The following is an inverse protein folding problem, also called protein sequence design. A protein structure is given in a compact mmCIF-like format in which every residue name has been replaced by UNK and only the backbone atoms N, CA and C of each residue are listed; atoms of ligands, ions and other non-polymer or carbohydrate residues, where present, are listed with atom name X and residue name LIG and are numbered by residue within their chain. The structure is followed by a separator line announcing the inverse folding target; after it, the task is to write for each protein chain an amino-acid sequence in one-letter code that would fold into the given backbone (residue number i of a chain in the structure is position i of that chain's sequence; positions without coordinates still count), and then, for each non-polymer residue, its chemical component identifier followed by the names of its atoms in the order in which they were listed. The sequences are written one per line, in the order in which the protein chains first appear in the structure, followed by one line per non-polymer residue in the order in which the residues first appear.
data_IF_058949590392
#
_entry.id   IF_058949590392
#
_cell.length_a   1.000
_cell.length_b   1.000
_cell.length_c   1.000
_cell.angle_alpha   90.00
_cell.angle_beta   90.00
_cell.angle_gamma   90.00
#
_symmetry.space_group_name_H-M   'P 1'
#
loop_
_entity.id
_entity.type
_entity.pdbx_description
1 polymer ?
#
# COMPACT_ATOMS: atom_id res chain seq x y z
N UNK A 1 10.57 14.80 -6.60
CA UNK A 1 9.78 13.56 -6.10
C UNK A 1 10.43 12.15 -6.55
N UNK A 2 11.04 11.48 -5.62
CA UNK A 2 12.19 10.46 -6.26
C UNK A 2 11.85 9.57 -7.31
N UNK A 3 11.97 9.51 -8.29
CA UNK A 3 11.86 8.70 -9.57
C UNK A 3 12.97 7.38 -9.73
N UNK A 4 13.24 7.02 -8.37
CA UNK A 4 13.66 5.85 -8.50
C UNK A 4 13.10 4.46 -8.28
N UNK A 5 13.26 3.44 -9.76
CA UNK A 5 12.82 2.43 -9.80
C UNK A 5 13.34 1.45 -8.69
N UNK A 6 12.21 0.47 -8.74
CA UNK A 6 12.98 -0.52 -7.59
C UNK A 6 13.12 -1.90 -8.87
N UNK A 7 13.74 -2.60 -8.03
CA UNK A 7 14.62 -3.99 -9.32
C UNK A 7 14.27 -5.58 -8.32
N UNK A 8 13.87 -6.30 -9.05
CA UNK A 8 13.33 -6.86 -8.53
C UNK A 8 14.09 -8.03 -10.07
N UNK A 9 14.83 -9.52 -9.62
CA UNK A 9 15.23 -11.18 -10.15
C UNK A 9 15.10 -10.70 -11.75
N UNK A 10 13.48 -10.76 -12.57
CA UNK A 10 13.86 -10.25 -13.74
C UNK A 10 12.18 -9.11 -14.09
N UNK A 11 12.28 -8.24 -13.54
CA UNK A 11 11.46 -6.92 -13.48
C UNK A 11 12.32 -5.26 -12.79
N UNK A 12 11.87 -4.87 -13.50
CA UNK A 12 12.08 -3.24 -12.82
C UNK A 12 10.58 -2.54 -12.96
N UNK A 13 10.59 -1.76 -11.85
CA UNK A 13 8.98 -1.65 -11.33
C UNK A 13 8.97 -0.52 -10.38
N UNK A 14 8.06 0.84 -10.87
CA UNK A 14 8.06 1.69 -10.17
C UNK A 14 6.13 1.52 -9.90
N UNK A 15 5.55 0.72 -9.02
CA UNK A 15 4.05 0.75 -9.18
C UNK A 15 4.11 1.93 -7.78
N UNK A 16 2.77 3.42 -7.82
CA UNK A 16 2.99 4.13 -6.72
C UNK A 16 1.52 4.40 -6.85
N UNK A 17 0.57 3.61 -5.54
CA UNK A 17 -0.52 4.04 -5.64
C UNK A 17 -1.31 5.35 -4.39
N UNK A 18 -2.11 5.79 -4.98
CA UNK A 18 -2.87 6.35 -3.50
C UNK A 18 -4.07 5.50 -2.84
N UNK A 19 -3.35 4.91 -1.87
CA UNK A 19 -4.74 4.30 -0.88
C UNK A 19 -5.37 5.11 -0.01
N UNK A 20 -6.90 5.30 -0.19
CA UNK A 20 -7.41 6.08 0.79
C UNK A 20 -7.91 4.75 1.74
N UNK A 21 -7.39 4.74 3.04
CA UNK A 21 -8.48 3.24 3.93
C UNK A 21 -8.84 4.60 5.28
N UNK A 22 -10.56 4.62 5.47
CA UNK A 22 -11.07 5.58 5.97
C UNK A 22 -11.38 4.26 7.31
N UNK A 23 -10.78 4.81 8.27
CA UNK A 23 -11.74 4.17 9.92
C UNK A 23 -13.00 4.28 9.98
N UNK A 24 -13.72 3.35 10.56
CA UNK A 24 -15.19 3.66 10.99
C UNK A 24 -15.62 4.79 11.74
N UNK A 25 -14.56 5.22 12.90
CA UNK A 25 -14.50 6.44 13.05
C UNK A 25 -14.03 7.71 12.74
N UNK A 26 -13.09 7.46 11.25
CA UNK A 26 -12.48 8.78 10.55
C UNK A 26 -11.24 9.18 11.80
N UNK A 27 -10.37 8.08 12.52
CA UNK A 27 -9.17 8.72 12.66
C UNK A 27 -8.04 8.16 12.26
N UNK A 28 -6.91 8.88 12.34
CA UNK A 28 -5.46 8.68 11.98
C UNK A 28 -4.65 7.55 12.19
N UNK A 29 -4.51 6.77 11.77
CA UNK A 29 -4.29 5.28 12.34
C UNK A 29 -2.98 4.49 11.49
N UNK A 30 -2.31 5.40 10.20
CA UNK A 30 -1.57 4.64 8.92
C UNK A 30 -0.50 5.90 9.40
N UNK A 31 0.63 5.11 8.90
CA UNK A 31 2.17 5.62 8.69
C UNK A 31 2.79 5.13 7.04
N UNK A 32 2.66 5.91 6.42
CA UNK A 32 3.28 5.76 5.58
C UNK A 32 4.47 3.90 5.35
N UNK A 33 4.76 4.02 6.02
CA UNK A 33 5.54 2.88 5.69
C UNK A 33 4.59 1.32 5.51
N UNK A 34 3.56 1.66 5.76
CA UNK A 34 2.27 0.31 6.00
C UNK A 34 1.86 0.13 4.60
N UNK A 35 1.99 0.79 3.32
CA UNK A 35 1.37 1.24 2.12
C UNK A 35 2.41 1.27 1.59
N UNK A 36 3.82 -0.28 1.32
CA UNK A 36 4.62 -0.25 0.53
C UNK A 36 4.30 -1.57 -0.10
N UNK A 37 4.10 -1.95 -1.37
CA UNK A 37 3.16 -3.18 -1.75
C UNK A 37 4.39 -3.63 -3.23
N UNK A 38 5.12 -4.71 -2.68
CA UNK A 38 5.25 -5.33 -4.41
C UNK A 38 4.73 -5.80 -5.25
N UNK A 39 5.30 -5.76 -6.59
CA UNK A 39 4.47 -5.58 -7.52
C UNK A 39 3.81 -7.04 -7.96
N UNK A 40 3.82 -8.18 -7.29
CA UNK A 40 3.29 -9.53 -7.67
C UNK A 40 1.98 -9.64 -6.62
N UNK A 41 1.74 -8.89 -6.35
CA UNK A 41 0.68 -8.64 -4.99
C UNK A 41 -0.50 -8.38 -5.68
N UNK A 42 -1.80 -8.60 -5.60
CA UNK A 42 -3.08 -8.14 -6.25
C UNK A 42 -3.52 -7.06 -4.77
N UNK A 43 -3.86 -6.02 -5.15
CA UNK A 43 -4.25 -5.00 -4.26
C UNK A 43 -4.98 -5.30 -3.33
N UNK A 44 -6.61 -5.71 -3.95
CA UNK A 44 -7.33 -6.02 -3.31
C UNK A 44 -7.36 -7.21 -1.91
N UNK A 45 -6.34 -8.52 -2.21
CA UNK A 45 -6.52 -8.89 -1.06
C UNK A 45 -4.99 -9.07 -0.33
N UNK A 46 -3.97 -7.91 -0.77
CA UNK A 46 -3.70 -7.01 0.39
C UNK A 46 -4.05 -5.89 1.58
N UNK A 47 -5.28 -5.18 0.62
CA UNK A 47 -6.08 -4.00 1.31
C UNK A 47 -6.42 -4.86 2.70
N UNK A 48 -7.17 -6.32 2.25
CA UNK A 48 -8.20 -7.00 2.68
C UNK A 48 -7.25 -7.50 4.56
N UNK A 49 -6.11 -8.28 3.75
CA UNK A 49 -5.34 -8.90 4.79
C UNK A 49 -4.67 -7.59 5.78
N UNK A 50 -4.03 -6.39 5.06
CA UNK A 50 -4.06 -5.43 5.91
C UNK A 50 -5.35 -5.12 6.93
N UNK A 51 -6.31 -4.40 6.13
CA UNK A 51 -7.76 -4.41 7.50
C UNK A 51 -7.68 -5.49 8.21
N UNK A 52 -7.77 -6.18 7.87
CA UNK A 52 -7.94 -7.89 8.41
C UNK A 52 -6.97 -8.26 9.64
N UNK A 53 -5.59 -8.19 9.16
CA UNK A 53 -4.90 -8.12 10.50
C UNK A 53 -4.52 -6.68 11.28
N UNK A 54 -3.88 -5.97 10.89
CA UNK A 54 -4.15 -4.75 11.48
C UNK A 54 -5.81 -4.48 12.31
N UNK A 55 -6.86 -4.63 12.29
CA UNK A 55 -7.52 -4.96 13.50
C UNK A 55 -7.96 -5.77 14.19
N UNK A 56 -6.93 -6.88 14.10
CA UNK A 56 -6.80 -8.18 15.16
C UNK A 56 -5.98 -7.83 15.99
N UNK A 57 -4.86 -6.96 15.26
CA UNK A 57 -3.57 -6.87 16.43
C UNK A 57 -4.39 -5.43 17.34
N UNK A 58 -4.62 -4.49 16.83
CA UNK A 58 -5.03 -3.10 17.04
C UNK A 58 -5.82 -3.39 18.35
N UNK A 59 -7.28 -4.43 18.51
CA UNK A 59 -8.27 -4.50 19.23
C UNK A 59 -7.50 -5.61 20.75
N UNK A 60 -6.26 -6.39 19.75
CA UNK A 60 -5.33 -7.52 21.13
C UNK A 60 -4.89 -6.51 22.05
N UNK A 61 -4.20 -5.48 21.30
CA UNK A 61 -2.98 -4.50 21.69
C UNK A 61 -4.05 -3.56 23.02
N UNK A 62 -4.52 -2.68 21.84
CA UNK A 62 -5.24 -1.61 22.93
C UNK A 62 -6.71 -1.42 22.77
N UNK A 63 -7.44 -2.60 23.25
CA UNK A 63 -8.37 -3.23 23.60
C UNK A 63 -8.96 -2.08 24.48
N UNK A 64 -8.49 -1.79 25.83
CA UNK A 64 -8.45 -0.46 27.01
C UNK A 64 -8.80 0.66 26.44
N UNK A 65 -7.61 1.60 25.46
CA UNK A 65 -7.83 2.70 25.09
C UNK A 65 -8.98 3.13 23.74
N UNK A 66 -8.83 1.59 22.97
CA UNK A 66 -10.45 1.57 21.89
C UNK A 66 -11.48 1.84 21.96
N UNK A 67 -11.89 1.34 23.57
CA UNK A 67 -12.78 0.81 23.99
C UNK A 67 -13.92 2.22 24.33
N UNK A 68 -12.97 3.15 24.23
CA UNK A 68 -13.38 4.53 24.67
C UNK A 68 -13.74 5.31 23.59
N UNK A 69 -13.48 4.92 22.33
CA UNK A 69 -13.33 5.34 21.26
C UNK A 69 -14.35 4.63 20.17
N UNK A 70 -14.06 3.11 19.89
CA UNK A 70 -15.41 2.33 19.48
C UNK A 70 -16.10 1.38 20.11
N UNK A 71 -17.26 2.06 20.19
CA UNK A 71 -18.74 1.25 20.81
C UNK A 71 -18.88 0.26 19.88
N UNK A 72 -18.20 0.06 18.77
CA UNK A 72 -18.85 -1.33 17.95
C UNK A 72 -17.20 -1.77 18.01
N UNK A 73 -17.18 -3.59 17.79
CA UNK A 73 -15.99 -4.12 17.45
C UNK A 73 -15.67 -4.73 16.00
N UNK A 74 -15.58 -2.79 15.33
CA UNK A 74 -15.12 -2.91 13.96
C UNK A 74 -14.29 -1.76 13.94
N UNK A 75 -13.55 -1.74 13.46
CA UNK A 75 -12.07 -0.81 13.27
C UNK A 75 -12.26 0.27 11.71
N UNK A 76 -12.37 -0.21 10.65
CA UNK A 76 -12.34 -0.29 9.28
C UNK A 76 -13.91 -0.23 8.51
N UNK A 77 -13.87 1.08 8.14
CA UNK A 77 -15.09 0.64 7.06
C UNK A 77 -15.16 -0.39 6.04
N UNK A 78 -16.05 -0.60 5.56
CA UNK A 78 -15.58 -1.78 4.08
C UNK A 78 -15.44 -0.78 3.11
N UNK A 79 -15.60 -0.50 2.50
CA UNK A 79 -15.16 0.79 1.24
C UNK A 79 -13.21 0.93 1.97
N UNK A 80 -13.21 1.20 0.37
CA UNK A 80 -11.26 1.85 0.40
C UNK A 80 -11.52 2.16 -1.28
N UNK A 81 -10.58 3.55 -1.63
CA UNK A 81 -10.10 3.60 -2.83
C UNK A 81 -8.50 3.55 -2.96
N UNK A 82 -8.87 2.96 -4.21
CA UNK A 82 -7.46 2.94 -5.16
C UNK A 82 -7.15 3.70 -6.03
N UNK A 83 -6.38 4.37 -6.03
CA UNK A 83 -5.81 5.26 -7.38
C UNK A 83 -4.52 5.03 -7.33
N UNK A 84 -4.03 4.41 -8.97
CA UNK A 84 -2.83 4.64 -9.70
C UNK A 84 -2.25 6.04 -9.75
N UNK A 85 -0.98 5.97 -9.94
CA UNK A 85 -0.37 7.81 -10.15
C UNK A 85 0.45 7.21 -11.15
N UNK A 86 0.47 7.89 -12.55
CA UNK A 86 1.50 7.20 -13.38
C UNK A 86 3.21 7.18 -12.93
N UNK A 87 3.18 6.29 -12.87
CA UNK A 87 4.03 6.29 -12.11
C UNK A 87 6.13 6.30 -12.98
N UNK A 88 6.19 6.13 -14.51
CA UNK A 88 7.04 6.15 -15.15
C UNK A 88 6.71 7.01 -15.96
N UNK A 89 7.95 8.26 -16.17
CA UNK A 89 7.97 8.71 -17.55
C UNK A 89 8.46 7.96 -19.03
N UNK A 90 8.64 8.26 -19.85
CA UNK A 90 8.77 7.76 -20.99
C UNK A 90 10.62 7.04 -21.31
N UNK A 91 11.17 8.34 -20.42
CA UNK A 91 12.32 8.63 -20.65
C UNK A 91 12.97 7.56 -19.21
N UNK A 92 12.17 7.00 -18.48
CA UNK A 92 12.05 6.17 -17.45
C UNK A 92 12.32 5.00 -18.36
N UNK A 93 11.58 4.58 -19.00
CA UNK A 93 11.24 3.94 -19.76
C UNK A 93 11.52 3.31 -20.84
N UNK A 94 12.59 4.19 -21.58
CA UNK A 94 13.22 4.27 -22.93
C UNK A 94 15.08 3.64 -21.84
N UNK A 95 15.42 3.77 -20.80
CA UNK A 95 16.96 3.79 -19.65
C UNK A 95 16.15 2.35 -19.50
N UNK A 96 14.98 1.59 -19.57
CA UNK A 96 14.99 0.34 -19.02
C UNK A 96 14.90 -0.61 -20.28
N UNK A 97 14.44 0.37 -21.22
CA UNK A 97 14.73 -0.83 -22.52
C UNK A 97 16.32 -0.68 -23.03
N UNK A 98 17.09 0.59 -22.85
CA UNK A 98 18.53 0.35 -23.11
C UNK A 98 19.21 -0.43 -22.34
N UNK A 99 18.89 -0.80 -20.85
CA UNK A 99 19.47 -1.70 -19.39
C UNK A 99 19.54 -3.11 -19.91
N UNK A 100 18.18 -3.40 -21.00
CA UNK A 100 17.79 -4.48 -21.28
C UNK A 100 18.68 -5.31 -22.48
N UNK A 101 19.54 -4.63 -23.04
CA UNK A 101 20.01 -4.87 -23.95
C UNK A 101 21.71 -5.09 -23.44
N UNK A 102 21.91 -6.94 -23.61
CA UNK A 102 22.89 -7.56 -23.32
C UNK A 102 24.34 -6.91 -23.75
N UNK A 103 25.38 -6.67 -23.03
CA UNK A 103 26.56 -6.04 -23.38
C UNK A 103 27.12 -7.55 -24.30
N UNK A 104 27.68 -7.43 -25.90
CA UNK A 104 27.65 -8.20 -26.59
C UNK A 104 29.19 -8.69 -26.05
#
# INVERSE_FOLDING_TARGET
MNNQLKSHYHCVYKITFHLVLVTKYRRKCFTGAMLDMPPNIVPSKFINNLKTVTSRLMRKEFAKHLAHFYCKPVLWTRAYCLLTTGGATIDTIRQCIEKQERPD
#
